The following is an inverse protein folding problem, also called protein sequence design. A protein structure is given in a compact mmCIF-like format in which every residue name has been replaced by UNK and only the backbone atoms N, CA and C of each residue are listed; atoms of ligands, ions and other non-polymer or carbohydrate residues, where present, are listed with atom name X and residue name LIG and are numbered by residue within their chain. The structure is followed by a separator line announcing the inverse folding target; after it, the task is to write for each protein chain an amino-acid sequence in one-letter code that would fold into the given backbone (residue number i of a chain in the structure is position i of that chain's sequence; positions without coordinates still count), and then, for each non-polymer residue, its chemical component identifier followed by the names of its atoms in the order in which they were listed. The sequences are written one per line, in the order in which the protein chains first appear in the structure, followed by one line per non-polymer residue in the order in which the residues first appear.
data_IF_735625066879
#
_entry.id   IF_735625066879
#
_cell.length_a   1.000
_cell.length_b   1.000
_cell.length_c   1.000
_cell.angle_alpha   90.00
_cell.angle_beta   90.00
_cell.angle_gamma   90.00
#
_symmetry.space_group_name_H-M   'P 1'
#
loop_
_entity.id
_entity.type
_entity.pdbx_description
1 polymer ?
#
# COMPACT_ATOMS: atom_id res chain seq x y z
N UNK A 1 49.90 39.99 -21.21
CA UNK A 1 48.52 40.35 -21.34
C UNK A 1 47.75 39.54 -21.13
N UNK A 2 46.68 40.03 -20.21
CA UNK A 2 45.45 38.95 -19.59
C UNK A 2 45.64 38.06 -18.27
N UNK A 3 45.30 37.80 -17.16
CA UNK A 3 43.95 37.96 -16.95
C UNK A 3 43.12 37.15 -16.94
N UNK A 4 42.57 36.28 -16.27
CA UNK A 4 41.74 36.71 -15.11
C UNK A 4 40.77 35.74 -14.27
N UNK A 5 40.76 35.64 -13.06
CA UNK A 5 40.18 34.95 -11.72
C UNK A 5 39.31 34.17 -12.11
N UNK A 6 39.21 33.00 -11.13
CA UNK A 6 37.97 32.46 -10.46
C UNK A 6 37.12 31.87 -10.57
N UNK A 7 36.81 30.15 -9.99
CA UNK A 7 35.94 30.27 -8.78
C UNK A 7 35.48 28.86 -8.17
N UNK A 8 36.05 28.93 -6.79
CA UNK A 8 35.94 27.75 -6.26
C UNK A 8 34.34 27.74 -6.37
N UNK A 9 33.39 26.21 -6.14
CA UNK A 9 32.72 25.87 -5.56
C UNK A 9 31.20 26.04 -5.87
N UNK A 10 30.69 24.57 -6.28
CA UNK A 10 29.42 24.40 -6.67
C UNK A 10 29.17 22.97 -5.49
N UNK A 11 28.58 22.61 -4.61
CA UNK A 11 28.54 21.59 -4.16
C UNK A 11 27.13 21.03 -4.57
N UNK A 12 27.48 19.69 -5.38
CA UNK A 12 26.00 19.65 -5.89
C UNK A 12 25.52 18.08 -4.85
N UNK A 13 24.44 18.66 -4.12
CA UNK A 13 23.72 17.54 -3.25
C UNK A 13 22.88 17.15 -4.45
N UNK A 14 23.18 15.88 -4.34
CA UNK A 14 22.40 14.97 -5.10
C UNK A 14 22.71 13.50 -4.14
N UNK A 15 21.75 12.75 -3.39
CA UNK A 15 20.14 12.59 -3.65
C UNK A 15 19.84 11.70 -2.32
N UNK A 16 18.59 12.48 -1.74
CA UNK A 16 17.36 12.36 -0.61
C UNK A 16 16.23 11.80 -1.53
N UNK A 17 16.38 11.06 -3.25
CA UNK A 17 14.89 10.79 -3.46
C UNK A 17 15.30 9.25 -3.90
N UNK A 18 14.84 8.38 -2.70
CA UNK A 18 14.70 7.09 -3.75
C UNK A 18 13.52 5.88 -2.43
N UNK A 19 12.85 6.69 -1.76
CA UNK A 19 11.82 6.04 -0.75
C UNK A 19 10.68 5.76 -1.48
N UNK A 20 10.89 5.19 -2.76
CA UNK A 20 8.88 4.53 -3.00
C UNK A 20 9.85 4.10 -4.78
N UNK A 21 10.78 3.65 -4.97
CA UNK A 21 10.87 2.82 -6.29
C UNK A 21 10.95 1.62 -6.62
N UNK A 22 11.17 0.61 -5.50
CA UNK A 22 11.12 -0.78 -5.58
C UNK A 22 10.60 -1.71 -4.19
N UNK A 23 9.15 -0.58 -4.05
CA UNK A 23 8.26 -1.61 -3.65
C UNK A 23 7.69 -2.97 -4.69
N UNK A 24 8.76 -3.80 -4.52
CA UNK A 24 7.80 -4.94 -5.18
C UNK A 24 6.62 -5.42 -4.94
N UNK A 25 6.15 -5.22 -3.93
CA UNK A 25 4.59 -5.32 -3.84
C UNK A 25 3.45 -4.50 -4.74
N UNK A 26 3.89 -3.17 -5.14
CA UNK A 26 3.06 -2.86 -5.78
C UNK A 26 3.54 -2.79 -7.85
N UNK A 27 2.45 -3.44 -7.79
CA UNK A 27 2.72 -4.24 -9.00
C UNK A 27 1.47 -3.75 -10.43
N UNK A 28 1.00 -3.00 -10.16
CA UNK A 28 -0.11 -1.83 -10.83
C UNK A 28 0.25 -1.00 -11.78
N UNK A 29 0.03 -0.60 -12.70
CA UNK A 29 0.08 0.55 -13.94
C UNK A 29 0.16 1.57 -12.64
N UNK A 30 1.11 2.41 -13.65
CA UNK A 30 1.91 3.58 -13.22
C UNK A 30 0.58 4.65 -13.52
N UNK A 31 0.18 5.88 -12.57
CA UNK A 31 -0.63 6.56 -13.27
C UNK A 31 -0.45 7.90 -12.31
N UNK A 32 -0.51 8.91 -12.96
CA UNK A 32 -0.32 10.12 -12.19
C UNK A 32 -1.30 10.57 -11.29
N UNK A 33 -0.50 11.45 -10.37
CA UNK A 33 -1.29 11.12 -8.79
C UNK A 33 -0.88 12.56 -8.67
N UNK A 34 -1.85 13.31 -8.01
CA UNK A 34 -2.20 14.60 -7.18
C UNK A 34 -2.89 14.93 -6.34
N UNK A 35 -3.20 16.13 -5.58
CA UNK A 35 -4.23 16.31 -4.60
C UNK A 35 -5.70 16.92 -5.43
N UNK A 36 -5.35 17.26 -6.62
CA UNK A 36 -6.44 17.82 -7.67
C UNK A 36 -7.01 16.90 -8.41
N UNK A 37 -6.42 15.72 -8.99
CA UNK A 37 -6.96 14.53 -9.56
C UNK A 37 -8.06 14.01 -8.32
N UNK A 38 -7.37 13.64 -7.27
CA UNK A 38 -8.07 13.32 -6.15
C UNK A 38 -9.23 14.20 -5.75
N UNK A 39 -9.61 15.68 -5.99
CA UNK A 39 -10.94 16.62 -6.04
C UNK A 39 -11.64 15.77 -7.13
N UNK A 40 -11.00 15.93 -8.11
CA UNK A 40 -11.68 15.77 -9.69
C UNK A 40 -12.52 14.23 -9.47
N UNK A 41 -11.86 13.59 -9.11
CA UNK A 41 -12.24 11.86 -9.10
C UNK A 41 -13.29 12.04 -8.07
N UNK A 42 -13.62 12.55 -6.83
CA UNK A 42 -14.53 12.32 -5.94
C UNK A 42 -15.51 13.71 -6.53
N UNK A 43 -15.58 14.60 -7.02
CA UNK A 43 -16.36 15.57 -7.89
C UNK A 43 -17.74 14.66 -8.88
N UNK A 44 -16.58 13.62 -9.60
CA UNK A 44 -17.18 12.91 -10.31
C UNK A 44 -18.18 12.08 -9.99
N UNK A 45 -17.45 11.35 -8.86
CA UNK A 45 -18.43 10.32 -8.22
C UNK A 45 -19.60 10.81 -7.67
N UNK A 46 -19.29 11.97 -6.74
CA UNK A 46 -20.46 12.54 -6.45
C UNK A 46 -21.84 12.89 -7.31
N UNK A 47 -21.35 13.15 -8.70
CA UNK A 47 -22.42 12.89 -9.92
C UNK A 47 -22.66 11.70 -10.39
N UNK A 48 -22.55 10.65 -9.77
CA UNK A 48 -23.25 9.07 -10.22
C UNK A 48 -24.11 8.68 -9.11
N UNK A 49 -25.13 7.50 -9.44
CA UNK A 49 -25.61 7.12 -8.10
C UNK A 49 -24.97 6.02 -7.41
N UNK A 50 -25.28 6.12 -5.91
CA UNK A 50 -24.68 5.47 -5.34
C UNK A 50 -24.56 3.82 -5.98
N UNK A 51 -24.66 3.15 -5.65
CA UNK A 51 -23.80 1.67 -6.62
C UNK A 51 -24.07 0.25 -5.48
N UNK A 52 -24.58 1.01 -4.28
CA UNK A 52 -25.06 -0.32 -3.59
C UNK A 52 -24.30 -0.85 -2.58
N UNK A 53 -24.46 -2.26 -1.85
CA UNK A 53 -23.60 -2.71 -1.23
C UNK A 53 -22.61 -3.77 -2.44
N UNK A 54 -21.56 -3.44 -2.05
CA UNK A 54 -20.78 -4.60 -2.32
C UNK A 54 -21.27 -6.05 -2.10
N UNK A 55 -20.55 -6.86 -3.14
CA UNK A 55 -20.83 -8.65 -3.31
C UNK A 55 -20.74 -9.11 -1.94
N UNK A 56 -21.51 -10.26 -1.94
CA UNK A 56 -21.29 -11.18 -0.79
C UNK A 56 -19.78 -11.36 -0.88
N UNK A 57 -18.96 -11.51 0.11
CA UNK A 57 -17.89 -12.18 0.30
C UNK A 57 -17.91 -14.16 0.15
N UNK A 58 -16.82 -14.56 -0.73
CA UNK A 58 -17.71 -15.84 -0.78
C UNK A 58 -16.97 -16.81 1.15
N UNK A 59 -17.72 -17.40 1.32
CA UNK A 59 -18.42 -18.07 2.57
C UNK A 59 -17.35 -18.38 3.21
N UNK A 60 -15.91 -19.21 3.28
CA UNK A 60 -14.66 -18.97 3.45
C UNK A 60 -14.32 -17.69 4.50
N UNK A 61 -14.97 -16.49 3.82
CA UNK A 61 -14.03 -15.43 4.49
C UNK A 61 -15.68 -14.62 5.04
N UNK A 62 -16.78 -15.26 4.62
CA UNK A 62 -18.00 -14.15 5.24
C UNK A 62 -18.44 -14.74 6.70
N UNK A 63 -18.23 -16.45 6.99
CA UNK A 63 -18.44 -17.12 7.95
C UNK A 63 -17.51 -17.03 9.06
N UNK A 64 -16.29 -16.69 8.91
CA UNK A 64 -15.43 -16.51 9.67
C UNK A 64 -15.73 -15.98 11.35
N UNK A 65 -15.07 -16.94 12.57
CA UNK A 65 -14.87 -16.11 13.65
C UNK A 65 -13.95 -15.48 13.97
N UNK A 66 -14.04 -14.59 15.03
CA UNK A 66 -13.21 -13.49 15.07
C UNK A 66 -11.76 -14.22 15.34
N UNK A 67 -11.72 -15.42 16.44
CA UNK A 67 -9.98 -15.81 16.20
C UNK A 67 -10.11 -16.62 14.65
N UNK A 68 -10.54 -17.04 14.29
CA UNK A 68 -10.16 -17.54 12.68
C UNK A 68 -9.79 -15.95 11.98
N UNK A 69 -10.40 -15.13 12.35
CA UNK A 69 -9.99 -13.66 11.16
C UNK A 69 -8.47 -12.91 11.83
N UNK A 70 -8.20 -13.12 13.55
CA UNK A 70 -7.34 -12.76 14.21
C UNK A 70 -5.85 -13.62 13.51
N UNK A 71 -6.04 -14.94 12.95
CA UNK A 71 -5.42 -15.91 12.92
C UNK A 71 -4.35 -15.68 11.54
N UNK A 72 -5.39 -15.03 10.62
CA UNK A 72 -4.63 -14.23 9.14
C UNK A 72 -4.28 -12.99 10.18
N UNK A 73 -2.77 -12.87 9.80
CA UNK A 73 -1.40 -11.81 9.61
C UNK A 73 -1.01 -11.41 8.57
N UNK A 74 -0.44 -10.44 8.11
CA UNK A 74 0.39 -9.72 7.24
C UNK A 74 1.57 -10.78 7.27
N UNK A 75 2.07 -10.89 6.26
CA UNK A 75 3.06 -11.16 6.14
C UNK A 75 4.48 -10.28 6.44
N UNK A 76 5.26 -9.96 7.35
CA UNK A 76 5.92 -8.88 7.69
C UNK A 76 7.06 -8.59 6.29
N UNK A 77 7.72 -9.73 5.90
CA UNK A 77 8.79 -9.62 4.83
C UNK A 77 8.14 -9.60 3.96
N UNK A 78 6.62 -8.76 3.75
CA UNK A 78 5.86 -8.58 2.26
C UNK A 78 5.18 -6.59 2.30
N UNK A 79 5.85 -6.06 3.61
CA UNK A 79 5.49 -4.87 4.15
C UNK A 79 5.86 -3.92 2.86
N UNK A 80 4.89 -2.95 2.36
CA UNK A 80 4.95 -1.88 1.72
C UNK A 80 6.47 -1.45 1.52
N UNK A 81 7.23 -0.85 2.87
CA UNK A 81 8.81 -0.67 2.95
C UNK A 81 9.74 -1.54 3.45
N UNK A 82 9.25 -2.57 3.34
CA UNK A 82 10.17 -3.82 3.70
C UNK A 82 11.81 -3.68 3.28
N UNK A 83 12.23 -3.59 2.02
CA UNK A 83 13.22 -3.85 1.24
C UNK A 83 14.10 -2.04 0.96
N UNK A 84 13.17 -1.18 2.00
CA UNK A 84 14.59 0.07 2.50
C UNK A 84 15.30 0.22 3.72
N UNK A 85 16.28 -0.02 3.16
CA UNK A 85 17.46 0.38 4.00
C UNK A 85 17.10 1.31 5.30
N UNK A 86 17.15 1.08 6.59
CA UNK A 86 16.86 2.23 7.58
C UNK A 86 15.75 2.75 7.94
N UNK A 87 14.82 2.15 6.83
CA UNK A 87 13.47 2.44 7.14
C UNK A 87 12.58 3.28 8.72
N UNK A 88 12.45 4.40 8.24
CA UNK A 88 11.59 4.80 9.92
C UNK A 88 10.55 4.22 9.91
N UNK A 89 9.26 4.50 8.54
CA UNK A 89 8.29 3.51 8.56
C UNK A 89 7.92 2.64 7.91
N UNK A 90 7.17 1.87 8.12
CA UNK A 90 6.46 0.72 7.49
C UNK A 90 4.85 0.92 7.23
N UNK A 91 4.69 -0.27 6.19
CA UNK A 91 2.92 -0.25 5.90
C UNK A 91 2.46 -1.92 5.90
N UNK A 92 1.60 -2.64 6.51
CA UNK A 92 1.09 -3.86 6.36
C UNK A 92 -0.46 -3.30 6.33
N UNK A 93 -1.28 -4.36 5.51
CA UNK A 93 -2.96 -4.05 4.98
C UNK A 93 -3.37 -5.31 5.72
N UNK A 94 -4.69 -4.88 6.31
CA UNK A 94 -5.44 -6.16 6.64
C UNK A 94 -6.22 -6.68 5.37
N UNK A 95 -6.40 -7.72 5.71
CA UNK A 95 -7.67 -9.41 4.76
C UNK A 95 -8.95 -8.45 4.90
N UNK A 96 -9.42 -8.93 3.88
CA UNK A 96 -11.36 -8.76 4.06
C UNK A 96 -11.57 -9.82 4.72
N UNK A 97 -12.43 -10.17 5.04
CA UNK A 97 -13.08 -11.13 6.08
C UNK A 97 -14.35 -10.56 7.16
N UNK A 98 -15.36 -11.48 7.61
CA UNK A 98 -15.79 -11.60 8.60
C UNK A 98 -17.08 -10.02 8.07
N UNK A 99 -17.20 -8.89 8.94
CA UNK A 99 -18.21 -7.94 8.57
C UNK A 99 -16.94 -6.81 7.56
N UNK A 100 -16.00 -6.96 7.09
CA UNK A 100 -15.37 -6.14 6.22
C UNK A 100 -15.46 -6.64 5.12
N UNK A 101 -16.71 -6.20 4.06
CA UNK A 101 -16.61 -6.87 3.46
C UNK A 101 -16.32 -6.00 1.93
N UNK A 102 -16.29 -4.66 2.10
CA UNK A 102 -15.76 -3.57 0.73
C UNK A 102 -14.49 -3.61 0.70
N UNK A 103 -14.02 -3.76 -0.47
CA UNK A 103 -12.28 -3.65 -0.65
C UNK A 103 -11.94 -2.35 -0.70
N UNK A 104 -11.16 -2.12 -0.09
CA UNK A 104 -10.22 -0.22 -0.36
C UNK A 104 -9.22 -0.74 -1.29
N UNK A 105 -9.23 -0.23 -2.40
CA UNK A 105 -8.04 -0.57 -3.26
C UNK A 105 -6.46 0.72 -2.54
N UNK A 106 -5.98 0.03 -2.45
CA UNK A 106 -3.91 0.44 -2.50
C UNK A 106 -2.91 0.99 -3.25
N UNK A 107 -2.74 2.22 -2.99
CA UNK A 107 -1.51 2.70 -4.02
C UNK A 107 -0.62 3.35 -3.54
N UNK A 108 0.41 2.98 -3.74
CA UNK A 108 1.85 3.32 -3.17
C UNK A 108 1.83 4.94 -4.25
N UNK A 109 2.57 6.04 -3.89
CA UNK A 109 2.60 7.50 -4.40
C UNK A 109 3.98 7.55 -4.33
N UNK A 110 4.69 7.97 -5.06
CA UNK A 110 6.34 8.63 -5.25
C UNK A 110 6.29 10.17 -5.22
N UNK A 111 6.62 10.74 -4.41
CA UNK A 111 6.29 11.59 -3.61
C UNK A 111 7.43 12.72 -4.27
N UNK A 112 8.17 12.77 -5.19
CA UNK A 112 9.15 12.95 -6.60
C UNK A 112 8.73 13.06 -7.67
N UNK A 113 8.30 11.65 -7.97
CA UNK A 113 7.74 11.26 -9.33
C UNK A 113 6.20 11.77 -10.07
N UNK A 114 5.21 11.98 -8.65
CA UNK A 114 4.09 12.28 -8.45
C UNK A 114 3.14 10.86 -9.14
N UNK A 115 4.07 9.86 -9.46
CA UNK A 115 3.45 8.58 -9.99
C UNK A 115 2.60 7.67 -8.55
N UNK A 116 1.53 7.06 -9.04
CA UNK A 116 0.66 6.05 -8.38
C UNK A 116 0.87 4.30 -8.90
N UNK A 117 0.84 3.72 -7.86
CA UNK A 117 1.17 2.49 -8.72
C UNK A 117 0.21 1.48 -7.87
N UNK A 118 -0.93 0.74 -8.25
CA UNK A 118 -1.25 -0.10 -7.32
C UNK A 118 -0.79 -1.35 -6.94
N UNK A 119 -1.35 -1.43 -5.68
CA UNK A 119 -1.04 -2.84 -4.77
C UNK A 119 -1.94 -3.76 -4.91
N UNK A 120 -1.73 -5.01 -5.52
CA UNK A 120 -3.14 -5.65 -5.97
C UNK A 120 -2.84 -6.70 -4.69
N UNK A 121 -4.08 -7.07 -4.13
CA UNK A 121 -4.23 -7.83 -3.23
C UNK A 121 -4.26 -9.60 -4.08
N UNK A 122 -3.42 -10.25 -2.70
CA UNK A 122 -2.53 -11.48 -3.23
C UNK A 122 -2.68 -11.97 -1.81
N UNK A 123 -2.97 -13.63 -1.84
CA UNK A 123 -3.49 -14.18 -0.80
C UNK A 123 -1.99 -14.34 -0.27
N UNK A 124 -0.78 -14.69 -0.94
CA UNK A 124 0.70 -14.75 -0.35
C UNK A 124 0.70 -13.59 0.23
N UNK A 125 0.31 -12.31 0.41
CA UNK A 125 0.55 -11.42 1.22
C UNK A 125 0.32 -11.42 2.64
N UNK A 126 -0.31 -12.88 3.09
CA UNK A 126 -0.71 -13.49 4.46
C UNK A 126 -0.48 -14.64 4.63
N UNK A 127 -0.02 -14.65 5.94
CA UNK A 127 0.04 -15.62 6.57
C UNK A 127 -1.44 -15.99 7.42
N UNK A 128 -2.30 -17.38 7.00
CA UNK A 128 -3.48 -17.81 7.48
C UNK A 128 -3.71 -18.57 9.06
N UNK A 129 -2.29 -19.10 9.33
CA UNK A 129 -1.90 -19.47 10.72
C UNK A 129 -3.49 -20.50 10.97
N UNK A 130 -3.72 -21.55 10.50
CA UNK A 130 -4.79 -22.50 10.76
C UNK A 130 -6.43 -21.15 10.93
N UNK A 131 -6.54 -20.45 9.95
CA UNK A 131 -8.05 -20.04 9.76
C UNK A 131 -8.86 -20.36 9.28
N UNK A 132 -8.63 -21.32 8.69
CA UNK A 132 -9.35 -22.53 8.04
C UNK A 132 -9.59 -21.77 6.42
N UNK A 133 -8.98 -20.99 5.71
CA UNK A 133 -9.16 -20.29 4.48
C UNK A 133 -8.91 -21.06 3.55
N UNK A 134 -9.38 -21.80 2.91
CA UNK A 134 -9.31 -22.53 1.58
C UNK A 134 -8.70 -21.24 0.28
N UNK A 135 -7.21 -20.96 0.53
CA UNK A 135 -6.70 -19.82 -0.73
C UNK A 135 -6.91 -20.12 -1.72
N UNK A 136 -7.48 -21.29 -2.41
CA UNK A 136 -7.47 -21.19 -3.94
C UNK A 136 -8.91 -20.91 -4.42
N UNK A 137 -9.33 -20.66 -3.57
CA UNK A 137 -10.94 -20.19 -3.80
C UNK A 137 -11.23 -18.55 -3.57
N UNK A 138 -9.88 -18.22 -3.68
CA UNK A 138 -9.53 -16.81 -3.78
C UNK A 138 -9.13 -16.24 -4.60
N UNK A 139 -8.04 -17.10 -5.43
CA UNK A 139 -7.58 -17.19 -6.76
C UNK A 139 -8.88 -16.36 -7.55
N UNK A 140 -8.25 -15.41 -8.63
CA UNK A 140 -9.02 -14.93 -9.90
C UNK A 140 -10.32 -14.18 -9.71
N UNK A 141 -10.35 -13.74 -7.98
CA UNK A 141 -11.37 -12.98 -7.58
C UNK A 141 -10.84 -11.86 -7.72
N UNK A 142 -11.71 -11.03 -8.44
CA UNK A 142 -11.38 -9.22 -8.82
C UNK A 142 -11.83 -8.36 -7.66
N UNK A 143 -13.08 -8.93 -7.21
CA UNK A 143 -13.54 -8.28 -5.95
C UNK A 143 -12.99 -8.02 -4.96
N UNK A 144 -12.22 -9.01 -4.41
CA UNK A 144 -11.45 -9.40 -3.20
C UNK A 144 -10.32 -7.95 -3.22
N UNK A 145 -9.95 -7.81 -1.90
CA UNK A 145 -9.15 -6.83 -1.82
C UNK A 145 -8.08 -6.70 -0.31
N UNK A 146 -8.04 -5.33 0.09
CA UNK A 146 -7.94 -5.12 1.46
C UNK A 146 -8.81 -4.50 2.28
N UNK A 147 -8.96 -4.58 3.29
CA UNK A 147 -10.12 -4.16 4.42
C UNK A 147 -9.53 -2.53 4.85
N UNK A 148 -8.15 -2.22 4.77
CA UNK A 148 -7.16 -1.35 5.64
C UNK A 148 -6.18 -1.33 5.54
N UNK A 149 -5.22 -0.50 5.94
CA UNK A 149 -3.98 -0.78 6.25
C UNK A 149 -3.10 0.41 8.32
N UNK A 150 -2.19 -0.37 8.34
CA UNK A 150 -1.80 0.01 9.59
C UNK A 150 -0.33 0.33 8.97
N UNK A 151 0.10 1.42 9.56
CA UNK A 151 1.57 1.75 9.91
C UNK A 151 2.15 1.72 11.05
N UNK A 152 3.58 1.47 10.69
CA UNK A 152 4.55 1.57 12.12
C UNK A 152 5.74 2.63 11.57
N UNK A 153 5.86 3.08 12.66
CA UNK A 153 6.85 3.78 13.24
C UNK A 153 8.29 3.36 14.11
N UNK A 154 9.29 3.07 13.58
CA UNK A 154 10.34 2.99 13.84
C UNK A 154 10.52 3.49 15.41
N UNK A 155 11.23 2.41 16.27
CA UNK A 155 11.12 3.19 17.58
C UNK A 155 11.95 4.39 17.91
N UNK A 156 11.48 5.25 18.74
CA UNK A 156 12.10 6.43 19.09
C UNK A 156 13.69 5.72 19.87
N UNK A 157 14.53 4.84 19.60
CA UNK A 157 15.54 4.79 20.43
C UNK A 157 16.14 6.62 20.63
N UNK A 158 16.51 6.96 22.02
CA UNK A 158 16.46 8.29 22.63
C UNK A 158 17.87 7.27 23.38
N UNK A 159 18.63 8.45 22.37
CA UNK A 159 20.24 7.74 23.32
C UNK A 159 20.32 8.65 24.71
N UNK A 160 20.64 7.65 25.36
CA UNK A 160 20.98 8.14 26.89
C UNK A 160 21.29 9.84 26.99
#
# INVERSE_FOLDING_TARGET
MAAVCGTSGIASLFSQAAFAADSDIADGQTQRFDFSILQSMAHDLAQTAWRGAPRPLPDTLATMTPQAYNSIQYDAEKSLWHNVENRQLDAQFFHMGMGFRRRVRMFSVDPATHLAREIHFRPELFKYNDAGVDTKQLEGQSDLGFAGFRVFKAPETGAP
#
